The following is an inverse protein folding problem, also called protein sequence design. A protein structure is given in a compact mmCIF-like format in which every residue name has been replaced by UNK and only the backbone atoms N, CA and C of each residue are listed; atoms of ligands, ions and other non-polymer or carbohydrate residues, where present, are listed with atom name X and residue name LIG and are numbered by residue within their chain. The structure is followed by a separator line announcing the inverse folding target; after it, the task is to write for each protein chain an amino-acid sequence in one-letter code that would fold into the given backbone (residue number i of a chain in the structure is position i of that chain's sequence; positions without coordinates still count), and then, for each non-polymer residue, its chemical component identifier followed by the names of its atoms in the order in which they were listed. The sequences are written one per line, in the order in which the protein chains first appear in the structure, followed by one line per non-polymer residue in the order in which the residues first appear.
data_IF_175740990102
#
_entry.id   IF_175740990102
#
_cell.length_a   1.000
_cell.length_b   1.000
_cell.length_c   1.000
_cell.angle_alpha   90.00
_cell.angle_beta   90.00
_cell.angle_gamma   90.00
#
_symmetry.space_group_name_H-M   'P 1'
#
loop_
_entity.id
_entity.type
_entity.pdbx_description
1 polymer ?
#
# COMPACT_ATOMS: atom_id res chain seq x y z
N UNK A 1 8.13 -1.42 1.37
CA UNK A 1 9.35 -0.83 2.84
C UNK A 1 8.97 0.81 3.32
N UNK A 2 8.75 0.92 4.07
CA UNK A 2 8.18 2.52 4.77
C UNK A 2 9.05 3.72 4.38
N UNK A 3 9.42 3.84 3.33
CA UNK A 3 10.35 5.39 3.25
C UNK A 3 9.15 6.43 3.00
N UNK A 4 8.24 6.44 3.23
CA UNK A 4 6.94 7.24 2.43
C UNK A 4 6.72 7.86 3.96
N UNK A 5 6.68 6.64 5.01
CA UNK A 5 6.13 6.76 6.32
C UNK A 5 7.12 7.62 7.06
N UNK A 6 8.83 6.99 6.82
CA UNK A 6 9.86 7.67 7.56
C UNK A 6 9.74 9.45 6.99
N UNK A 7 9.94 9.83 5.94
CA UNK A 7 10.21 10.96 5.71
C UNK A 7 8.61 11.97 6.10
N UNK A 8 7.76 11.57 6.08
CA UNK A 8 6.37 11.89 6.31
C UNK A 8 6.43 12.42 7.91
N UNK A 9 7.11 11.39 8.94
CA UNK A 9 7.54 11.31 10.17
C UNK A 9 8.57 12.61 11.21
N UNK A 10 9.01 12.32 10.03
CA UNK A 10 10.54 13.48 10.16
C UNK A 10 9.68 14.58 10.16
N UNK A 11 9.25 14.88 9.30
CA UNK A 11 8.91 16.81 8.98
C UNK A 11 7.81 17.16 9.96
N UNK A 12 7.22 15.94 11.02
CA UNK A 12 5.92 16.30 11.70
C UNK A 12 6.44 16.12 13.31
N UNK A 13 7.86 15.10 13.80
CA UNK A 13 8.20 15.17 14.96
C UNK A 13 8.69 16.41 15.55
N UNK A 14 8.09 16.54 16.62
CA UNK A 14 8.43 17.83 17.84
C UNK A 14 9.41 17.87 18.06
N UNK A 15 10.36 18.85 17.94
CA UNK A 15 11.77 19.74 18.02
C UNK A 15 12.06 19.25 19.12
N UNK A 16 11.31 19.20 20.43
CA UNK A 16 11.30 18.94 22.28
C UNK A 16 11.48 17.54 22.16
N UNK A 17 11.58 16.39 21.46
CA UNK A 17 11.70 15.36 21.72
C UNK A 17 13.29 15.09 21.34
N UNK A 18 14.11 14.07 22.40
CA UNK A 18 15.19 13.44 22.39
C UNK A 18 15.38 12.88 21.00
N UNK A 19 16.88 13.04 20.94
CA UNK A 19 17.35 11.94 19.83
C UNK A 19 17.61 10.88 19.85
N UNK A 20 17.06 9.85 20.93
CA UNK A 20 17.23 8.91 21.34
C UNK A 20 15.31 8.42 20.58
N UNK A 21 14.28 9.30 21.24
CA UNK A 21 13.12 9.26 20.64
C UNK A 21 12.63 9.31 19.59
N UNK A 22 13.04 10.21 18.36
CA UNK A 22 13.35 10.84 17.36
C UNK A 22 13.90 9.02 16.65
N UNK A 23 14.90 8.89 16.76
CA UNK A 23 15.34 7.96 16.26
C UNK A 23 14.38 6.48 16.66
N UNK A 24 13.84 6.19 17.17
CA UNK A 24 13.08 4.97 17.18
C UNK A 24 11.75 5.29 17.06
N UNK A 25 11.21 6.10 16.88
CA UNK A 25 10.05 6.54 15.91
C UNK A 25 10.21 6.83 14.28
N UNK A 26 11.52 7.08 13.54
CA UNK A 26 11.77 6.85 12.56
C UNK A 26 12.57 5.19 12.08
N UNK A 27 12.86 4.53 12.77
CA UNK A 27 12.97 3.26 12.79
C UNK A 27 11.93 1.87 12.58
N UNK A 28 11.07 2.69 13.44
CA UNK A 28 9.35 2.39 13.78
C UNK A 28 8.71 2.21 12.24
N UNK A 29 8.60 3.74 11.97
CA UNK A 29 8.00 4.14 10.42
C UNK A 29 8.87 3.53 9.36
N UNK A 30 10.04 3.10 9.51
CA UNK A 30 11.00 2.39 8.43
C UNK A 30 10.73 1.27 8.18
N UNK A 31 9.91 0.06 9.61
CA UNK A 31 9.74 -0.99 9.57
C UNK A 31 8.44 -1.33 9.32
N UNK A 32 7.29 -0.62 9.57
CA UNK A 32 5.44 -0.63 8.84
C UNK A 32 5.69 -0.16 7.76
N UNK A 33 4.45 -0.99 6.82
CA UNK A 33 3.85 -0.92 5.98
C UNK A 33 3.55 0.17 5.36
N UNK A 34 3.98 1.34 4.13
CA UNK A 34 3.43 2.61 3.93
C UNK A 34 1.87 2.31 3.95
N UNK A 35 1.03 1.74 3.74
CA UNK A 35 -0.37 2.04 3.25
C UNK A 35 -1.18 1.81 4.57
N UNK A 36 -0.47 0.45 5.15
CA UNK A 36 -1.30 0.11 6.81
C UNK A 36 -1.00 1.23 7.67
N UNK A 37 0.20 1.25 7.92
CA UNK A 37 0.64 2.30 9.10
C UNK A 37 1.19 1.28 9.65
N UNK A 38 0.79 -0.04 9.74
CA UNK A 38 0.97 -0.98 10.81
C UNK A 38 2.49 -1.77 10.64
N UNK A 39 3.16 -2.60 11.45
CA UNK A 39 4.11 -3.88 11.69
C UNK A 39 3.75 -4.32 12.42
N UNK A 40 3.96 -5.72 12.42
CA UNK A 40 3.86 -7.07 13.17
C UNK A 40 5.05 -8.06 13.33
N UNK A 41 5.44 -8.34 13.92
CA UNK A 41 5.90 -9.74 13.89
C UNK A 41 6.84 -10.58 15.15
N UNK A 42 7.30 -11.94 15.28
CA UNK A 42 8.07 -11.92 15.74
C UNK A 42 9.82 -11.56 16.17
N UNK A 43 10.25 -11.17 14.77
CA UNK A 43 11.44 -10.74 14.43
C UNK A 43 11.20 -9.08 14.61
N UNK A 44 10.22 -8.74 14.60
CA UNK A 44 10.27 -6.64 14.65
C UNK A 44 11.36 -6.28 15.61
N UNK A 45 11.00 -6.56 16.82
CA UNK A 45 11.60 -6.43 17.78
C UNK A 45 13.09 -6.03 18.08
N UNK A 46 13.80 -7.42 17.24
CA UNK A 46 15.04 -7.59 17.43
C UNK A 46 15.30 -6.30 15.90
N UNK A 47 14.31 -6.69 15.01
CA UNK A 47 14.98 -5.74 14.35
C UNK A 47 15.01 -3.96 14.54
N UNK A 48 14.21 -3.84 15.29
CA UNK A 48 14.05 -2.62 15.98
C UNK A 48 15.22 -2.08 16.56
N UNK A 49 15.55 -2.99 17.34
CA UNK A 49 16.81 -2.86 18.62
C UNK A 49 18.08 -2.93 17.19
N UNK A 50 18.22 -3.30 16.50
CA UNK A 50 19.34 -3.94 15.52
C UNK A 50 19.54 -2.21 15.04
N UNK A 51 18.33 -1.38 14.56
CA UNK A 51 18.39 -0.38 13.62
C UNK A 51 18.30 0.92 14.69
N UNK A 52 17.89 0.44 16.12
CA UNK A 52 17.89 1.74 16.81
C UNK A 52 19.69 1.66 17.89
N UNK A 53 20.33 0.91 18.04
CA UNK A 53 21.02 0.51 18.44
C UNK A 53 20.81 0.06 20.26
N UNK A 54 19.58 0.21 20.50
CA UNK A 54 19.26 0.06 22.34
C UNK A 54 20.07 -1.05 22.37
N UNK A 55 20.33 -1.62 23.54
CA UNK A 55 21.04 -2.90 24.06
C UNK A 55 19.46 -3.57 24.21
N UNK A 56 18.58 -3.62 24.64
CA UNK A 56 17.16 -4.28 25.11
C UNK A 56 16.20 -3.98 25.07
N UNK A 57 15.26 -4.32 24.98
CA UNK A 57 13.63 -4.10 24.58
C UNK A 57 13.10 -3.22 26.12
N UNK A 58 13.98 -3.01 27.08
CA UNK A 58 13.51 -2.59 28.46
C UNK A 58 13.64 -0.69 28.33
N UNK A 59 14.71 -0.59 27.74
CA UNK A 59 15.06 0.70 27.75
C UNK A 59 14.30 1.53 25.76
N UNK A 60 13.60 0.58 25.21
CA UNK A 60 12.98 1.01 24.00
C UNK A 60 12.09 1.13 24.78
N UNK A 61 11.06 0.13 25.54
CA UNK A 61 10.10 0.23 26.09
C UNK A 61 9.52 1.65 27.05
N UNK A 62 10.73 1.95 27.45
CA UNK A 62 11.00 3.79 28.03
C UNK A 62 10.71 4.89 27.41
N UNK A 63 11.57 4.74 25.97
CA UNK A 63 11.68 5.61 24.72
C UNK A 63 10.09 5.72 24.70
N UNK A 64 9.72 4.73 24.57
CA UNK A 64 7.88 4.32 24.21
C UNK A 64 7.29 5.14 24.85
N UNK A 65 7.35 4.49 26.12
CA UNK A 65 6.61 5.60 26.76
C UNK A 65 6.56 7.42 27.17
N UNK A 66 7.79 7.54 26.93
CA UNK A 66 7.98 8.84 26.75
C UNK A 66 7.17 9.69 25.79
N UNK A 67 7.69 9.07 24.23
CA UNK A 67 6.73 8.93 22.91
C UNK A 67 5.41 9.07 23.63
N UNK A 68 4.97 8.50 24.15
CA UNK A 68 3.45 7.97 24.29
C UNK A 68 2.81 9.54 25.54
N UNK A 69 4.11 9.63 26.45
CA UNK A 69 3.69 11.08 27.23
C UNK A 69 3.41 12.45 26.28
N UNK A 70 4.63 12.49 25.24
CA UNK A 70 4.04 13.41 24.40
C UNK A 70 3.40 13.38 23.43
N UNK A 71 2.25 12.63 23.22
CA UNK A 71 0.68 12.42 22.78
C UNK A 71 1.45 11.35 21.44
N UNK A 72 2.33 10.60 20.77
CA UNK A 72 2.86 10.16 19.67
C UNK A 72 2.63 8.48 20.58
N UNK A 73 1.65 8.35 20.84
CA UNK A 73 1.85 6.68 20.71
C UNK A 73 1.70 5.73 19.59
N UNK A 74 2.95 4.83 19.24
CA UNK A 74 3.46 4.08 18.43
C UNK A 74 2.69 2.93 18.64
N UNK A 75 2.66 2.40 20.15
CA UNK A 75 1.61 1.08 20.40
C UNK A 75 0.30 0.65 19.84
N UNK A 76 -0.19 -0.16 19.36
CA UNK A 76 -1.31 -0.63 19.30
C UNK A 76 -1.92 -1.69 20.39
N UNK A 77 -2.43 -1.51 21.36
CA UNK A 77 -3.32 -1.97 22.44
C UNK A 77 -3.92 -2.88 22.03
N UNK A 78 -3.51 -3.89 23.03
CA UNK A 78 -4.46 -5.47 22.38
C UNK A 78 -5.92 -5.18 22.47
N UNK A 79 -6.63 -5.92 21.55
CA UNK A 79 -8.40 -5.82 21.55
C UNK A 79 -8.76 -6.52 22.21
N UNK A 80 -9.86 -7.24 22.42
CA UNK A 80 -10.86 -7.81 23.51
C UNK A 80 -11.05 -8.72 21.91
N UNK A 81 -12.19 -9.83 22.78
CA UNK A 81 -12.91 -10.44 21.49
C UNK A 81 -13.98 -9.70 21.14
N UNK A 82 -14.50 -8.81 21.82
CA UNK A 82 -15.16 -7.62 21.52
C UNK A 82 -14.83 -6.42 20.67
N UNK A 83 -13.93 -6.22 20.27
CA UNK A 83 -12.78 -5.94 19.22
C UNK A 83 -12.44 -4.19 19.96
N UNK A 84 -13.01 -4.23 21.17
CA UNK A 84 -12.19 -2.89 21.96
C UNK A 84 -10.92 -3.17 22.46
N UNK A 85 -10.53 -1.92 22.85
CA UNK A 85 -8.84 -1.91 23.46
C UNK A 85 -9.07 -2.35 25.07
N UNK A 86 -8.22 -3.21 25.01
CA UNK A 86 -8.33 -3.97 26.86
C UNK A 86 -7.84 -2.89 27.47
N UNK A 87 -8.31 -2.20 28.25
CA UNK A 87 -8.19 -1.50 29.63
C UNK A 87 -8.16 -1.75 31.08
N UNK A 88 -6.43 -1.40 31.61
CA UNK A 88 -6.47 -2.09 33.04
C UNK A 88 -7.44 -1.24 33.85
N UNK A 89 -7.60 -2.03 35.42
CA UNK A 89 -8.26 -1.61 36.19
C UNK A 89 -8.41 0.02 36.74
N UNK A 90 -7.25 0.80 36.43
CA UNK A 90 -7.44 1.79 36.15
C UNK A 90 -7.22 2.90 34.64
N UNK A 91 -8.27 2.48 33.63
CA UNK A 91 -8.40 2.77 32.95
C UNK A 91 -7.19 2.96 31.35
N UNK A 92 -6.00 2.17 31.83
CA UNK A 92 -5.07 2.58 30.71
C UNK A 92 -4.66 1.30 29.98
N UNK A 93 -4.90 1.76 28.89
CA UNK A 93 -4.47 0.66 27.42
C UNK A 93 -3.52 -0.52 27.79
N UNK A 94 -4.15 -1.97 27.56
CA UNK A 94 -2.75 -2.61 28.03
C UNK A 94 -2.26 -3.17 26.49
N UNK A 95 -1.15 -3.23 26.30
CA UNK A 95 -0.02 -3.24 25.37
C UNK A 95 0.43 -4.54 25.47
N UNK A 96 1.02 -5.14 24.15
CA UNK A 96 1.14 -6.62 24.23
C UNK A 96 2.75 -6.68 25.18
N UNK A 97 2.50 -7.33 25.81
CA UNK A 97 3.86 -8.18 26.52
C UNK A 97 5.04 -8.83 25.58
N UNK A 98 6.45 -9.14 26.58
CA UNK A 98 7.02 -10.01 25.89
C UNK A 98 6.52 -11.67 25.82
N UNK A 99 6.43 -12.46 24.46
CA UNK A 99 5.92 -13.55 24.52
C UNK A 99 4.30 -13.72 23.75
N UNK A 100 4.05 -12.10 23.46
CA UNK A 100 3.03 -12.47 22.77
C UNK A 100 2.74 -11.13 21.53
N UNK A 101 2.78 -11.14 20.18
CA UNK A 101 2.85 -10.50 18.93
C UNK A 101 2.55 -8.88 19.35
N UNK A 102 3.78 -8.46 19.48
CA UNK A 102 3.69 -6.84 19.23
C UNK A 102 3.14 -5.86 18.00
N UNK A 103 2.32 -5.72 18.08
CA UNK A 103 1.67 -4.59 17.01
C UNK A 103 2.35 -3.23 17.60
N UNK A 104 2.64 -2.36 15.91
CA UNK A 104 3.06 -1.22 16.01
C UNK A 104 2.42 -0.32 15.02
N UNK A 105 2.28 1.15 15.46
CA UNK A 105 1.19 1.50 14.04
C UNK A 105 2.37 3.02 14.00
N UNK A 106 2.30 3.48 13.06
CA UNK A 106 2.23 5.02 12.76
C UNK A 106 1.04 6.10 13.08
N UNK A 107 1.28 6.62 14.04
CA UNK A 107 -0.54 7.30 13.82
C UNK A 107 -0.61 8.50 12.66
N UNK A 108 -1.96 8.51 12.47
CA UNK A 108 -2.47 9.46 11.20
C UNK A 108 -2.19 11.00 11.37
N UNK A 109 -2.46 11.62 10.33
CA UNK A 109 -2.09 13.39 10.55
C UNK A 109 -2.99 13.73 11.47
N UNK A 110 -4.26 13.49 11.87
CA UNK A 110 -5.22 14.10 12.35
C UNK A 110 -5.02 13.61 14.15
N UNK A 111 -4.53 12.34 14.19
CA UNK A 111 -3.70 11.52 15.78
C UNK A 111 -2.90 12.31 16.15
N UNK A 112 -1.99 13.29 15.16
CA UNK A 112 -0.63 13.49 15.93
C UNK A 112 -0.35 14.99 16.17
N UNK A 113 -0.47 15.00 17.99
CA UNK A 113 -0.46 16.28 18.51
C UNK A 113 0.20 17.47 17.62
N UNK A 114 -0.46 17.86 16.85
CA UNK A 114 -0.36 19.80 16.60
C UNK A 114 1.17 20.17 16.20
N UNK A 115 1.93 19.90 14.39
CA UNK A 115 1.92 21.14 14.28
C UNK A 115 1.48 20.84 12.53
N UNK A 116 1.12 21.62 12.00
CA UNK A 116 1.36 21.38 10.75
C UNK A 116 2.55 21.16 9.96
N UNK A 117 3.25 20.09 8.72
CA UNK A 117 4.16 20.21 8.68
C UNK A 117 5.01 21.62 8.19
N UNK A 118 6.48 21.90 8.60
CA UNK A 118 6.78 22.65 8.10
C UNK A 118 6.25 22.83 6.72
N UNK A 119 5.71 24.64 6.25
CA UNK A 119 6.00 24.45 4.94
C UNK A 119 7.22 25.02 4.78
N UNK A 120 7.75 24.24 3.91
CA UNK A 120 9.16 24.34 3.31
C UNK A 120 8.42 24.77 1.84
N UNK A 121 8.91 26.09 1.96
CA UNK A 121 8.70 26.75 0.40
C UNK A 121 9.65 26.62 -0.55
N UNK A 122 9.87 25.25 -1.27
CA UNK A 122 10.44 24.81 -1.93
C UNK A 122 10.73 25.27 -3.32
N UNK A 123 9.72 26.67 -3.46
CA UNK A 123 9.21 27.08 -5.05
C UNK A 123 10.61 27.98 -5.08
N UNK A 124 11.48 28.39 -3.75
CA UNK A 124 12.42 29.62 -4.07
C UNK A 124 14.08 28.94 -4.22
N UNK A 125 13.92 27.24 -3.54
CA UNK A 125 15.00 26.44 -3.43
C UNK A 125 14.90 25.44 -4.66
N UNK A 126 14.91 25.84 -5.80
CA UNK A 126 15.21 25.62 -7.03
C UNK A 126 16.58 25.26 -6.97
N UNK A 127 17.98 24.18 -6.65
CA UNK A 127 18.61 24.26 -7.05
C UNK A 127 18.88 24.69 -7.89
N UNK A 128 19.72 26.20 -8.21
CA UNK A 128 19.83 27.14 -9.12
C UNK A 128 20.06 26.25 -10.85
N UNK A 129 19.02 26.38 -11.47
CA UNK A 129 19.14 25.68 -12.55
C UNK A 129 20.43 24.87 -12.88
N UNK A 130 21.09 23.88 -12.70
CA UNK A 130 22.40 23.04 -13.25
C UNK A 130 22.52 23.84 -14.50
N UNK A 131 22.92 24.36 -15.01
CA UNK A 131 23.02 24.85 -16.71
C UNK A 131 23.19 23.69 -17.12
N UNK A 132 22.50 23.37 -17.90
CA UNK A 132 22.39 22.26 -18.83
C UNK A 132 24.21 22.51 -19.77
N UNK A 133 24.24 23.85 -19.76
CA UNK A 133 25.63 23.87 -21.02
C UNK A 133 26.95 24.25 -20.10
N UNK A 134 26.60 24.17 -19.00
CA UNK A 134 28.44 24.41 -18.04
C UNK A 134 29.06 23.14 -18.47
N UNK A 135 28.46 22.25 -19.14
CA UNK A 135 29.45 21.01 -19.28
C UNK A 135 30.74 20.74 -20.78
N UNK A 136 30.65 22.44 -21.49
CA UNK A 136 31.43 22.54 -22.87
C UNK A 136 32.11 23.47 -23.06
N UNK A 137 32.68 23.84 -21.54
CA UNK A 137 33.66 24.93 -22.10
C UNK A 137 35.09 24.22 -21.65
N UNK A 138 35.95 23.38 -22.34
CA UNK A 138 37.36 23.35 -22.72
C UNK A 138 38.17 23.49 -22.05
N UNK A 139 38.23 23.22 -20.41
CA UNK A 139 39.03 23.17 -19.49
C UNK A 139 40.20 21.78 -19.55
N UNK A 140 40.87 21.92 -20.61
CA UNK A 140 41.98 21.05 -21.09
C UNK A 140 42.53 20.29 -19.56
N UNK A 141 42.27 19.18 -19.84
CA UNK A 141 43.00 18.39 -18.68
C UNK A 141 43.97 18.51 -17.89
N UNK A 142 44.09 19.02 -16.43
CA UNK A 142 45.86 19.62 -16.22
C UNK A 142 46.73 18.18 -16.25
N UNK A 143 48.02 19.14 -16.82
CA UNK A 143 49.10 17.78 -17.05
C UNK A 143 48.97 16.08 -15.94
N UNK A 144 49.20 14.99 -16.08
CA UNK A 144 49.81 14.05 -15.94
C UNK A 144 50.89 14.78 -14.49
N UNK A 145 50.74 15.11 -13.41
CA UNK A 145 51.98 15.28 -12.59
C UNK A 145 51.67 13.46 -12.48
N UNK A 146 53.38 13.12 -12.49
CA UNK A 146 53.71 11.85 -11.93
C UNK A 146 53.96 12.51 -10.58
N UNK A 147 52.75 11.56 -9.60
CA UNK A 147 52.84 11.56 -8.46
C UNK A 147 54.56 10.50 -7.63
N UNK A 148 55.21 11.29 -7.13
CA UNK A 148 56.34 10.70 -6.59
C UNK A 148 55.98 9.71 -5.70
N UNK A 149 56.57 8.95 -5.63
CA UNK A 149 56.60 7.59 -4.51
C UNK A 149 56.91 8.12 -3.06
N UNK A 150 56.01 8.95 -2.23
CA UNK A 150 56.40 9.54 -0.83
C UNK A 150 56.31 8.11 -0.19
N UNK A 151 57.35 8.14 0.60
CA UNK A 151 57.95 6.85 1.19
C UNK A 151 56.82 6.70 2.80
N UNK A 152 56.56 5.76 2.93
CA UNK A 152 56.08 5.08 4.24
C UNK A 152 56.80 5.58 5.49
N UNK A 153 56.52 6.62 6.45
CA UNK A 153 57.24 6.87 7.50
C UNK A 153 57.06 5.58 8.50
N UNK A 154 57.90 5.44 9.25
CA UNK A 154 58.12 4.49 9.59
C UNK A 154 56.90 4.39 10.91
N UNK A 155 56.93 2.83 11.23
CA UNK A 155 57.06 2.19 12.74
C UNK A 155 57.54 2.71 13.84
N UNK A 156 56.65 3.71 14.65
CA UNK A 156 56.73 4.82 15.95
C UNK A 156 56.24 3.44 16.93
N UNK A 157 56.97 3.36 18.14
CA UNK A 157 57.14 2.38 19.05
C UNK A 157 55.16 2.41 19.87
N UNK A 158 54.43 1.54 20.19
CA UNK A 158 53.86 1.18 21.33
C UNK A 158 54.21 1.73 22.27
N UNK A 159 53.61 2.74 23.11
CA UNK A 159 53.81 3.37 24.56
C UNK A 159 53.00 3.39 25.09
N UNK A 160 52.54 2.41 25.90
CA UNK A 160 50.68 2.48 26.76
C UNK A 160 50.90 3.46 27.87
N UNK A 161 50.33 4.66 27.20
CA UNK A 161 49.88 5.78 28.14
C UNK A 161 48.60 5.66 28.81
N UNK A 162 48.39 5.23 29.81
CA UNK A 162 47.62 5.20 30.94
C UNK A 162 47.11 6.55 31.20
N UNK A 163 45.94 6.94 30.97
CA UNK A 163 44.86 7.92 31.37
C UNK A 163 44.38 7.48 32.65
N UNK A 164 43.96 9.00 33.42
CA UNK A 164 43.93 8.69 34.87
C UNK A 164 42.46 8.73 35.12
N UNK A 165 42.03 7.83 36.00
CA UNK A 165 40.71 7.88 36.77
C UNK A 165 40.31 9.32 36.79
N UNK A 166 38.84 9.64 36.05
CA UNK A 166 38.08 10.73 36.35
C UNK A 166 37.39 10.27 37.79
N UNK A 167 36.82 10.89 38.95
CA UNK A 167 36.36 10.91 40.12
C UNK A 167 35.08 11.32 39.87
N UNK A 168 34.14 10.45 40.19
CA UNK A 168 32.64 10.83 39.76
C UNK A 168 31.99 11.35 41.13
N UNK A 169 32.10 12.56 41.70
CA UNK A 169 31.82 13.50 42.75
C UNK A 169 29.95 13.19 42.84
N UNK A 170 29.94 12.26 43.84
CA UNK A 170 28.66 11.88 44.42
C UNK A 170 27.93 13.52 44.63
N UNK A 171 27.18 13.91 44.13
CA UNK A 171 26.06 14.85 44.69
C UNK A 171 25.03 14.01 45.64
N UNK A 172 25.03 14.74 46.39
CA UNK A 172 24.14 14.69 47.51
C UNK A 172 22.36 14.73 47.19
N UNK A 173 21.72 14.17 48.06
CA UNK A 173 20.40 14.18 48.16
C UNK A 173 20.02 15.93 48.82
N UNK A 174 18.46 16.41 48.25
CA UNK A 174 17.49 16.89 49.29
C UNK A 174 17.18 18.37 48.24
N UNK A 175 15.76 18.03 47.77
CA UNK A 175 14.93 18.90 48.40
C UNK A 175 13.45 18.97 47.32
N UNK A 176 12.30 18.33 47.98
CA UNK A 176 10.94 18.39 47.52
C UNK A 176 10.28 19.71 46.52
N UNK A 177 10.49 20.10 44.93
CA UNK A 177 9.76 20.58 44.30
C UNK A 177 7.96 20.75 44.59
N UNK A 178 7.42 21.63 45.07
CA UNK A 178 6.16 21.59 44.52
C UNK A 178 5.61 21.44 43.60
N UNK A 179 4.43 20.81 43.11
CA UNK A 179 3.41 20.38 42.09
C UNK A 179 2.57 21.61 42.19
N UNK A 180 2.63 22.87 41.07
CA UNK A 180 1.51 23.43 40.65
C UNK A 180 1.32 23.13 39.24
N UNK A 181 0.77 22.47 38.77
CA UNK A 181 -0.33 22.26 37.53
C UNK A 181 -0.95 22.86 37.09
N UNK A 182 -1.24 24.15 36.80
CA UNK A 182 -2.20 25.47 36.82
C UNK A 182 -2.51 24.35 34.98
N UNK A 183 -4.04 23.98 34.92
CA UNK A 183 -4.66 23.65 34.23
C UNK A 183 -5.06 24.82 32.92
N UNK A 184 -4.89 24.75 31.95
CA UNK A 184 -5.37 25.97 30.92
C UNK A 184 -6.12 25.00 29.74
N UNK A 185 -7.54 25.37 29.79
CA UNK A 185 -8.08 24.88 28.98
C UNK A 185 -8.27 25.84 27.53
N UNK A 186 -7.92 25.84 26.48
CA UNK A 186 -8.54 26.09 25.29
C UNK A 186 -9.96 26.46 25.11
N UNK A 187 -9.82 27.92 24.37
CA UNK A 187 -11.28 27.82 24.10
C UNK A 187 -12.09 26.43 22.86
N UNK A 188 -13.38 26.69 22.82
CA UNK A 188 -14.22 25.72 22.36
C UNK A 188 -14.32 26.50 20.91
N UNK A 189 -13.32 26.59 19.66
CA UNK A 189 -13.35 26.45 17.95
C UNK A 189 -14.50 26.36 17.68
N UNK A 190 -15.64 26.88 17.15
CA UNK A 190 -17.28 26.33 16.16
C UNK A 190 -16.64 25.38 14.90
N UNK A 191 -17.88 24.54 14.76
CA UNK A 191 -17.69 23.97 13.51
C UNK A 191 -17.41 24.56 12.18
N UNK A 192 -16.25 24.72 11.74
CA UNK A 192 -16.86 24.92 10.49
C UNK A 192 -17.57 23.81 9.67
N UNK A 193 -18.26 24.83 8.94
CA UNK A 193 -19.69 24.03 7.63
C UNK A 193 -18.57 23.00 6.60
N UNK A 194 -18.92 21.82 6.69
CA UNK A 194 -18.35 20.65 5.45
C UNK A 194 -19.03 21.38 4.08
N UNK A 195 -17.90 21.63 3.24
CA UNK A 195 -18.37 21.64 1.77
C UNK A 195 -18.95 20.76 0.72
N UNK A 196 -20.03 20.49 0.49
CA UNK A 196 -20.58 19.32 0.25
C UNK A 196 -19.95 19.32 -1.35
N UNK A 197 -18.91 18.01 -1.51
CA UNK A 197 -18.50 17.32 -2.52
C UNK A 197 -19.39 16.61 -2.93
N UNK A 198 -20.10 16.70 -3.85
CA UNK A 198 -20.37 16.11 -5.06
C UNK A 198 -21.26 14.05 -4.33
N UNK A 199 -22.09 14.06 -3.94
CA UNK A 199 -23.08 12.94 -3.24
C UNK A 199 -22.93 12.02 -4.20
N UNK A 200 -22.93 12.21 -5.73
CA UNK A 200 -23.54 11.27 -6.60
C UNK A 200 -22.87 10.00 -6.78
N UNK A 201 -21.63 9.80 -6.54
CA UNK A 201 -20.22 9.42 -6.66
C UNK A 201 -20.51 7.92 -5.75
N UNK A 202 -20.52 7.85 -4.60
CA UNK A 202 -20.30 7.52 -3.78
C UNK A 202 -21.33 6.24 -3.11
N UNK A 203 -22.45 6.71 -4.08
CA UNK A 203 -23.29 5.52 -3.76
C UNK A 203 -23.65 4.37 -4.47
N UNK A 204 -23.09 4.39 -6.03
CA UNK A 204 -22.63 3.34 -6.94
C UNK A 204 -21.35 2.44 -6.30
N UNK A 205 -20.70 3.01 -5.73
CA UNK A 205 -19.09 2.78 -5.58
C UNK A 205 -19.97 1.52 -4.14
N UNK A 206 -20.64 2.07 -3.32
CA UNK A 206 -21.05 1.19 -1.79
C UNK A 206 -22.22 0.19 -2.26
N UNK A 207 -22.94 -0.10 -3.61
CA UNK A 207 -23.33 -0.69 -4.07
C UNK A 207 -22.67 -1.73 -4.55
N UNK A 208 -21.87 -1.38 -5.11
CA UNK A 208 -20.81 -2.05 -6.25
C UNK A 208 -20.13 -3.12 -5.05
N UNK A 209 -19.44 -2.19 -4.28
CA UNK A 209 -18.74 -3.07 -2.71
C UNK A 209 -19.14 -3.64 -2.38
N UNK A 210 -20.89 -3.77 -1.97
CA UNK A 210 -21.47 -4.23 -1.28
C UNK A 210 -21.62 -5.84 -2.33
N UNK A 211 -22.31 -5.95 -3.65
CA UNK A 211 -22.59 -6.82 -4.51
C UNK A 211 -21.15 -7.78 -4.99
N UNK A 212 -20.17 -7.36 -4.25
CA UNK A 212 -18.90 -7.99 -4.65
C UNK A 212 -18.10 -8.99 -3.70
N UNK A 213 -19.18 -8.03 -2.39
CA UNK A 213 -18.59 -8.72 -0.76
C UNK A 213 -19.93 -9.91 -0.74
N UNK A 214 -20.99 -9.71 -1.58
CA UNK A 214 -21.97 -10.41 -1.48
C UNK A 214 -21.59 -12.40 -2.49
N UNK A 215 -21.03 -11.75 -3.84
CA UNK A 215 -20.57 -12.67 -4.46
C UNK A 215 -19.04 -13.31 -4.08
N UNK A 216 -18.23 -12.70 -3.08
CA UNK A 216 -17.34 -13.73 -2.32
C UNK A 216 -17.74 -14.55 -0.93
N UNK A 217 -18.90 -14.33 -0.52
CA UNK A 217 -19.08 -15.03 0.46
C UNK A 217 -20.58 -16.33 -0.11
N UNK A 218 -20.72 -16.28 -1.40
CA UNK A 218 -21.04 -17.51 -2.45
C UNK A 218 -20.54 -18.10 -3.21
N UNK A 219 -19.50 -17.73 -3.23
CA UNK A 219 -18.59 -18.81 -3.72
C UNK A 219 -18.81 -20.16 -3.49
N UNK A 220 -18.69 -21.61 -3.99
CA UNK A 220 -18.69 -22.69 -3.81
C UNK A 220 -17.79 -22.99 -2.52
N UNK A 221 -18.23 -23.71 -1.80
CA UNK A 221 -17.25 -24.19 -0.68
C UNK A 221 -16.10 -25.38 -1.49
N UNK A 222 -15.28 -24.88 -1.19
CA UNK A 222 -14.19 -24.96 0.30
C UNK A 222 -13.74 -23.06 -0.04
N UNK A 223 -14.04 -22.34 -0.99
CA UNK A 223 -14.29 -20.75 -1.65
C UNK A 223 -14.52 -20.24 -0.94
N UNK A 224 -15.89 -20.32 -0.27
CA UNK A 224 -16.54 -19.23 0.45
C UNK A 224 -15.81 -18.80 2.04
N UNK A 225 -16.20 -17.09 1.50
CA UNK A 225 -15.48 -16.09 2.56
C UNK A 225 -16.44 -16.04 3.53
N UNK A 226 -15.90 -15.65 5.01
CA UNK A 226 -17.14 -14.98 6.12
C UNK A 226 -17.27 -13.89 5.67
N UNK A 227 -18.25 -13.36 6.15
CA UNK A 227 -18.88 -11.56 5.94
C UNK A 227 -17.53 -10.80 6.29
N UNK A 228 -16.57 -10.50 7.01
CA UNK A 228 -15.92 -10.34 7.38
C UNK A 228 -14.74 -9.86 6.63
N UNK A 229 -13.96 -11.13 6.11
CA UNK A 229 -13.13 -11.37 5.40
C UNK A 229 -13.33 -11.06 4.18
N UNK A 230 -15.05 -11.21 3.38
CA UNK A 230 -15.45 -10.81 2.47
C UNK A 230 -15.52 -9.20 1.70
N UNK A 231 -16.01 -8.56 3.39
CA UNK A 231 -16.49 -6.99 3.49
C UNK A 231 -14.72 -6.39 3.11
N UNK A 232 -13.59 -6.84 3.91
CA UNK A 232 -11.82 -6.80 3.88
C UNK A 232 -11.15 -7.01 2.46
N UNK A 233 -11.86 -8.07 1.82
CA UNK A 233 -11.38 -7.81 0.28
C UNK A 233 -12.21 -7.64 -0.98
N UNK A 234 -13.37 -6.93 -0.65
CA UNK A 234 -14.34 -6.71 -1.71
C UNK A 234 -13.72 -5.41 -2.55
N UNK A 235 -12.93 -4.31 -1.76
CA UNK A 235 -12.29 -3.14 -2.45
C UNK A 235 -11.22 -3.64 -3.57
N UNK A 236 -10.30 -4.63 -3.41
CA UNK A 236 -9.54 -5.44 -3.99
C UNK A 236 -9.76 -6.24 -5.30
N UNK A 237 -10.86 -6.56 -4.91
CA UNK A 237 -11.69 -7.45 -6.20
C UNK A 237 -12.32 -6.56 -6.62
N UNK A 238 -13.08 -5.43 -6.72
CA UNK A 238 -13.86 -4.51 -7.50
C UNK A 238 -12.52 -3.64 -8.36
N UNK A 239 -11.66 -3.63 -7.82
CA UNK A 239 -9.97 -3.01 -8.15
C UNK A 239 -9.46 -3.63 -9.41
N UNK A 240 -9.09 -4.94 -9.03
CA UNK A 240 -8.74 -5.75 -10.40
C UNK A 240 -10.25 -6.08 -11.35
N UNK A 241 -11.50 -6.47 -11.05
CA UNK A 241 -11.85 -6.68 -12.14
C UNK A 241 -12.70 -5.34 -13.02
N UNK A 242 -12.31 -4.06 -12.38
CA UNK A 242 -12.39 -2.98 -13.27
C UNK A 242 -11.20 -2.74 -14.36
N UNK A 243 -10.18 -2.90 -13.85
CA UNK A 243 -8.35 -2.75 -14.30
C UNK A 243 -8.94 -3.83 -15.94
N UNK A 244 -9.11 -4.89 -15.06
CA UNK A 244 -9.14 -6.38 -15.89
C UNK A 244 -10.42 -6.73 -16.81
N UNK A 245 -11.05 -5.98 -16.56
CA UNK A 245 -12.32 -5.94 -17.68
C UNK A 245 -12.97 -7.36 -17.58
N UNK A 246 -13.30 -8.31 -16.21
CA UNK A 246 -14.09 -8.84 -15.86
C UNK A 246 -15.39 -8.10 -14.96
N UNK A 247 -16.33 -9.40 -15.17
CA UNK A 247 -17.80 -8.98 -14.72
C UNK A 247 -18.26 -9.95 -13.61
N UNK A 248 -19.05 -9.88 -12.90
CA UNK A 248 -19.79 -10.52 -11.52
C UNK A 248 -20.13 -11.76 -11.85
N UNK A 249 -19.66 -12.82 -13.16
CA UNK A 249 -20.28 -14.01 -13.59
C UNK A 249 -19.44 -15.05 -12.82
N UNK A 250 -20.52 -16.41 -13.72
CA UNK A 250 -20.09 -17.20 -13.93
C UNK A 250 -18.20 -18.14 -13.81
N UNK A 251 -17.92 -17.21 -15.05
CA UNK A 251 -16.81 -17.17 -15.21
C UNK A 251 -15.32 -16.70 -14.67
N UNK A 252 -15.81 -15.73 -13.61
CA UNK A 252 -14.85 -15.25 -12.84
C UNK A 252 -14.84 -15.72 -11.54
N UNK A 253 -16.00 -16.56 -11.52
CA UNK A 253 -16.17 -17.64 -10.26
C UNK A 253 -15.26 -18.82 -10.33
N UNK A 254 -15.78 -19.08 -11.87
CA UNK A 254 -14.66 -20.50 -12.39
C UNK A 254 -13.41 -19.82 -12.39
N UNK A 255 -13.22 -19.18 -12.21
CA UNK A 255 -11.58 -18.73 -12.39
C UNK A 255 -10.86 -18.72 -11.28
N UNK A 256 -11.43 -18.03 -9.86
CA UNK A 256 -11.33 -17.58 -8.76
C UNK A 256 -11.47 -19.23 -8.13
N UNK A 257 -11.79 -20.09 -8.07
CA UNK A 257 -12.27 -21.28 -7.77
C UNK A 257 -11.36 -22.57 -8.14
N UNK A 258 -10.78 -22.14 -8.98
CA UNK A 258 -10.07 -22.87 -10.18
C UNK A 258 -8.88 -24.05 -9.33
N UNK A 259 -8.83 -25.41 -8.90
CA UNK A 259 -7.90 -26.00 -8.28
C UNK A 259 -6.95 -27.24 -8.72
N UNK A 260 -5.87 -26.78 -9.65
CA UNK A 260 -5.31 -27.52 -9.87
C UNK A 260 -3.95 -28.42 -8.85
N UNK A 261 -4.08 -28.11 -7.95
CA UNK A 261 -3.28 -29.13 -7.13
C UNK A 261 -3.56 -29.34 -6.01
N UNK A 262 -4.58 -29.47 -5.60
CA UNK A 262 -5.41 -29.91 -4.18
C UNK A 262 -5.41 -29.01 -3.13
N UNK A 263 -5.07 -27.41 -2.77
CA UNK A 263 -5.08 -26.12 -1.99
C UNK A 263 -5.37 -26.60 -1.29
N UNK A 264 -4.91 -26.46 0.39
CA UNK A 264 -5.37 -26.78 1.71
C UNK A 264 -5.94 -25.13 1.75
N UNK A 265 -5.14 -24.17 1.60
CA UNK A 265 -5.39 -22.76 2.47
C UNK A 265 -5.94 -21.57 1.04
N UNK A 266 -7.58 -22.42 1.01
CA UNK A 266 -8.33 -21.66 0.00
C UNK A 266 -8.10 -19.59 0.49
N UNK A 267 -8.45 -19.60 1.59
CA UNK A 267 -8.90 -18.20 1.59
C UNK A 267 -7.33 -17.03 1.57
N UNK A 268 -6.24 -18.18 1.86
CA UNK A 268 -4.78 -17.01 1.61
C UNK A 268 -4.58 -17.20 -0.25
N UNK A 269 -5.07 -18.37 -0.72
CA UNK A 269 -4.70 -18.39 -2.16
C UNK A 269 -5.73 -17.47 -3.32
N UNK A 270 -7.56 -17.11 -2.52
CA UNK A 270 -7.76 -16.40 -2.98
C UNK A 270 -7.68 -14.82 -2.95
N UNK A 271 -6.97 -14.55 -1.85
CA UNK A 271 -6.57 -13.63 -2.18
C UNK A 271 -5.15 -13.18 -2.91
N UNK A 272 -4.32 -14.53 -3.00
CA UNK A 272 -3.19 -14.19 -4.14
C UNK A 272 -3.81 -14.04 -5.80
N UNK A 273 -5.17 -14.72 -5.73
CA UNK A 273 -5.55 -15.03 -6.90
C UNK A 273 -6.37 -13.72 -7.54
N UNK A 274 -7.01 -12.90 -6.49
CA UNK A 274 -7.62 -11.75 -6.83
C UNK A 274 -6.50 -10.71 -7.09
N UNK A 275 -5.49 -10.72 -6.52
CA UNK A 275 -4.12 -9.69 -6.70
C UNK A 275 -3.77 -10.15 -8.27
N UNK A 276 -3.41 -10.90 -8.46
CA UNK A 276 -2.91 -11.69 -9.91
C UNK A 276 -3.99 -12.24 -10.72
N UNK A 277 -5.12 -11.18 -11.14
CA UNK A 277 -6.43 -11.56 -11.60
C UNK A 277 -5.43 -11.43 -13.60
N UNK A 278 -5.47 -12.44 -14.11
CA UNK A 278 -5.49 -12.08 -15.81
C UNK A 278 -6.35 -11.51 -16.29
N UNK A 279 -6.30 -10.97 -17.24
CA UNK A 279 -6.72 -10.06 -18.09
C UNK A 279 -7.96 -10.82 -18.32
N UNK A 280 -9.76 -10.30 -17.99
CA UNK A 280 -10.49 -11.27 -18.93
C UNK A 280 -10.27 -11.99 -20.43
N UNK A 281 -10.24 -13.10 -20.56
CA UNK A 281 -10.37 -13.42 -21.88
C UNK A 281 -11.46 -12.39 -22.37
N UNK A 282 -11.33 -12.19 -23.60
CA UNK A 282 -12.24 -11.13 -24.42
C UNK A 282 -12.99 -12.19 -24.78
N UNK A 283 -14.37 -12.01 -24.42
CA UNK A 283 -15.12 -12.64 -24.36
C UNK A 283 -15.15 -12.83 -25.96
N UNK A 284 -15.30 -13.99 -26.84
CA UNK A 284 -14.63 -14.31 -28.39
C UNK A 284 -15.54 -13.69 -29.27
N UNK A 285 -15.33 -12.18 -29.23
CA UNK A 285 -16.19 -11.17 -29.34
C UNK A 285 -17.65 -11.83 -30.16
N UNK A 286 -18.49 -12.55 -28.91
CA UNK A 286 -19.14 -13.78 -29.05
C UNK A 286 -19.56 -13.66 -30.35
N UNK A 287 -18.65 -14.63 -31.22
CA UNK A 287 -18.63 -14.25 -32.94
C UNK A 287 -20.23 -14.30 -33.49
N UNK A 288 -20.80 -13.58 -33.99
CA UNK A 288 -21.85 -12.98 -34.09
C UNK A 288 -21.93 -13.30 -35.22
N UNK A 289 -22.27 -15.12 -35.36
CA UNK A 289 -23.09 -15.68 -36.01
C UNK A 289 -24.31 -14.75 -36.09
N UNK A 290 -24.20 -14.07 -37.17
CA UNK A 290 -25.57 -13.95 -37.43
C UNK A 290 -25.82 -15.36 -38.22
N UNK A 291 -26.92 -15.61 -37.99
CA UNK A 291 -27.75 -17.07 -37.45
C UNK A 291 -28.08 -16.81 -39.02
N UNK A 292 -27.04 -16.70 -40.10
CA UNK A 292 -27.47 -16.56 -41.63
C UNK A 292 -28.67 -17.85 -41.54
N UNK A 293 -29.75 -17.18 -42.26
CA UNK A 293 -30.52 -18.47 -42.71
C UNK A 293 -29.89 -19.62 -43.37
N UNK A 294 -30.81 -20.49 -43.25
CA UNK A 294 -30.36 -22.42 -43.62
C UNK A 294 -30.29 -21.69 -45.31
N UNK A 295 -28.91 -22.61 -45.83
CA UNK A 295 -28.78 -22.04 -46.74
C UNK A 295 -30.13 -22.52 -48.16
N UNK A 296 -30.04 -21.43 -48.86
CA UNK A 296 -31.38 -21.62 -50.27
C UNK A 296 -31.38 -22.56 -51.21
N UNK A 297 -30.20 -23.34 -51.42
CA UNK A 297 -30.06 -24.34 -52.28
C UNK A 297 -29.76 -23.64 -53.54
N UNK A 298 -29.76 -22.93 -53.81
CA UNK A 298 -29.84 -22.07 -55.60
C UNK A 298 -28.63 -20.75 -55.52
N UNK A 299 -27.87 -20.93 -54.34
CA UNK A 299 -27.00 -20.08 -54.49
C UNK A 299 -25.30 -20.38 -53.97
N UNK A 300 -24.54 -20.01 -54.79
CA UNK A 300 -22.93 -20.66 -54.57
C UNK A 300 -22.49 -21.05 -55.71
N UNK A 301 -23.29 -21.05 -56.94
CA UNK A 301 -22.81 -21.44 -58.54
C UNK A 301 -22.24 -23.34 -58.87
N UNK A 302 -22.90 -23.81 -58.02
CA UNK A 302 -22.38 -25.02 -58.20
C UNK A 302 -21.24 -25.56 -56.75
N UNK A 303 -20.97 -25.21 -56.61
CA UNK A 303 -19.91 -24.91 -55.02
C UNK A 303 -20.68 -25.65 -53.64
N UNK A 304 -20.10 -26.92 -53.28
CA UNK A 304 -20.95 -27.34 -52.36
C UNK A 304 -21.26 -27.17 -50.75
N UNK A 305 -19.57 -25.92 -50.93
CA UNK A 305 -19.08 -25.39 -49.57
C UNK A 305 -19.93 -24.29 -49.26
N UNK A 306 -20.84 -23.62 -50.33
CA UNK A 306 -22.24 -22.89 -50.22
C UNK A 306 -23.24 -23.17 -48.73
N UNK A 307 -23.43 -24.75 -48.64
CA UNK A 307 -24.24 -24.82 -47.15
C UNK A 307 -23.71 -24.83 -45.81
N UNK A 308 -22.50 -25.02 -45.72
CA UNK A 308 -21.43 -24.95 -44.47
C UNK A 308 -21.09 -23.43 -44.23
N UNK A 309 -20.38 -22.90 -45.46
CA UNK A 309 -19.55 -21.43 -45.19
C UNK A 309 -20.36 -20.44 -46.32
N UNK A 310 -21.50 -19.02 -45.29
CA UNK A 310 -21.22 -18.43 -45.65
C UNK A 310 -21.05 -17.04 -47.03
N UNK A 311 -19.20 -17.29 -47.27
CA UNK A 311 -18.86 -16.63 -48.17
C UNK A 311 -18.88 -17.32 -49.36
N UNK A 312 -19.32 -18.14 -49.62
CA UNK A 312 -19.41 -19.14 -51.12
C UNK A 312 -21.52 -18.65 -51.28
N UNK A 313 -22.01 -18.37 -50.74
CA UNK A 313 -23.53 -17.87 -50.39
C UNK A 313 -23.81 -17.01 -51.97
N UNK A 314 -23.10 -16.67 -52.71
CA UNK A 314 -23.59 -15.64 -53.77
C UNK A 314 -24.38 -16.28 -54.47
N UNK A 315 -25.15 -14.40 -55.16
CA UNK A 315 -26.33 -15.00 -55.99
C UNK A 315 -25.65 -15.77 -57.82
N UNK A 316 -25.93 -16.37 -58.34
CA UNK A 316 -25.97 -17.18 -59.33
C UNK A 316 -25.41 -16.20 -60.63
N UNK A 317 -24.07 -16.36 -61.43
CA UNK A 317 -23.52 -15.63 -62.34
C UNK A 317 -22.66 -14.75 -61.70
N UNK A 318 -23.35 -13.81 -60.13
CA UNK A 318 -22.45 -12.80 -59.44
C UNK A 318 -21.75 -12.88 -58.25
N UNK A 319 -21.26 -12.04 -57.85
CA UNK A 319 -20.21 -12.04 -57.26
C UNK A 319 -20.61 -11.60 -55.74
N UNK A 320 -21.46 -11.20 -55.89
CA UNK A 320 -22.75 -10.33 -54.81
C UNK A 320 -23.75 -11.30 -53.76
N UNK A 321 -23.60 -11.14 -52.48
CA UNK A 321 -24.03 -11.81 -51.43
C UNK A 321 -25.70 -12.33 -51.87
N UNK A 322 -26.18 -13.76 -52.15
CA UNK A 322 -27.21 -14.28 -52.20
C UNK A 322 -28.29 -13.74 -51.43
N UNK A 323 -29.39 -12.64 -52.14
CA UNK A 323 -30.31 -12.18 -51.47
C UNK A 323 -31.24 -12.58 -50.21
N UNK A 324 -31.55 -14.46 -50.76
CA UNK A 324 -32.45 -15.03 -49.68
C UNK A 324 -31.39 -15.73 -48.42
N UNK A 325 -30.22 -15.90 -48.19
CA UNK A 325 -29.12 -16.27 -47.66
C UNK A 325 -28.55 -14.37 -46.66
N UNK A 326 -28.46 -13.66 -47.65
CA UNK A 326 -28.15 -12.18 -46.89
C UNK A 326 -29.17 -11.33 -46.62
N UNK A 327 -30.47 -11.72 -46.12
CA UNK A 327 -31.54 -10.17 -46.46
C UNK A 327 -30.65 -9.08 -45.40
N UNK A 328 -29.85 -9.14 -44.75
CA UNK A 328 -29.14 -7.67 -43.97
C UNK A 328 -28.59 -7.31 -44.76
N UNK A 329 -27.97 -7.96 -46.34
CA UNK A 329 -26.87 -7.32 -46.86
C UNK A 329 -27.54 -6.00 -48.29
N UNK A 330 -28.73 -7.07 -47.89
CA UNK A 330 -29.85 -5.85 -49.28
C UNK A 330 -30.41 -4.81 -48.68
N UNK A 331 -30.78 -4.98 -47.17
CA UNK A 331 -31.39 -4.10 -46.72
C UNK A 331 -30.57 -1.97 -46.55
N UNK A 332 -29.22 -2.99 -46.25
CA UNK A 332 -28.34 -1.61 -46.51
C UNK A 332 -28.44 -1.06 -47.80
N UNK A 333 -28.34 -1.77 -48.52
CA UNK A 333 -28.12 -1.12 -49.87
C UNK A 333 -29.59 -0.24 -50.35
N UNK A 334 -30.49 -0.56 -50.03
CA UNK A 334 -31.63 0.08 -50.85
C UNK A 334 -32.07 1.85 -49.48
N UNK A 335 -31.29 1.81 -48.77
CA UNK A 335 -31.40 3.20 -47.95
C UNK A 335 -30.35 4.24 -48.42
#
# INVERSE_FOLDING_TARGET
MGYRLRRWFEDRLPQEISSGERVVALAIADLVWDDSRIGYGNKFMAKLLHKTGFENESQLGKVLGKLAAHGIELRVPVTGSDGKPLTNKRGQFVYAHRGHQRTFRVPLASEFPGRPAPHWDDEGERSPDRDPNAWYDGERPPARETFEAERSPSRETNRPERSPARESKVTQAGDPIPLTTTTYLPPSAAPHSNTPHGQAGGQREDEALTAVAEFLRNLPQPWAVGRVTATAMAPQLLEAITEQGWHLDEQLLTKLTENPDGIKRHSSVLRLRINDLPKAPQAAAAKRGSSLPRWCGQCGDGNPAAEFNAKFRTAPGSRKPCPDCHPTSHAANAA
#
